data_IF_648398129311
#
_entry.id   IF_648398129311
#
_cell.length_a   1.000
_cell.length_b   1.000
_cell.length_c   1.000
_cell.angle_alpha   90.00
_cell.angle_beta   90.00
_cell.angle_gamma   90.00
#
_symmetry.space_group_name_H-M   'P 1'
#
loop_
_entity.id
_entity.type
_entity.pdbx_description
1 polymer ?
#
# COMPACT_ATOMS: atom_id res chain seq x y z
N UNK A 1 -3.63 -28.70 2.81
CA UNK A 1 -4.05 -27.22 3.06
C UNK A 1 -3.23 -26.15 3.39
N UNK A 2 -2.62 -25.43 2.87
CA UNK A 2 -1.18 -24.39 3.72
C UNK A 2 -1.95 -23.60 4.23
N UNK A 3 -1.09 -23.02 5.65
CA UNK A 3 -1.51 -22.21 6.48
C UNK A 3 -2.15 -20.66 6.12
N UNK A 4 -3.32 -20.12 6.44
CA UNK A 4 -3.70 -18.95 6.30
C UNK A 4 -2.88 -17.57 6.82
N UNK A 5 -1.82 -16.73 6.01
CA UNK A 5 -1.36 -16.14 6.70
C UNK A 5 -1.68 -14.94 7.64
N UNK A 6 -3.30 -14.69 8.64
CA UNK A 6 -3.69 -13.72 8.89
C UNK A 6 -2.66 -12.97 10.03
N UNK A 7 -2.64 -11.90 9.83
CA UNK A 7 -1.41 -10.80 9.98
C UNK A 7 0.13 -10.59 9.91
N UNK A 8 0.21 -12.03 9.22
CA UNK A 8 1.71 -11.60 8.91
C UNK A 8 2.01 -11.22 7.52
N UNK A 9 2.99 -9.86 7.91
CA UNK A 9 2.88 -8.83 6.72
C UNK A 9 4.70 -9.48 6.26
N UNK A 10 5.18 -10.10 6.88
CA UNK A 10 6.91 -10.36 6.80
C UNK A 10 6.96 -11.50 5.50
N UNK A 11 7.37 -11.35 4.50
CA UNK A 11 7.09 -12.39 3.24
C UNK A 11 8.27 -13.60 3.18
N UNK A 12 9.29 -13.36 4.34
CA UNK A 12 10.28 -14.32 4.60
C UNK A 12 9.72 -15.87 5.18
N UNK A 13 9.20 -14.96 6.38
CA UNK A 13 8.17 -15.60 7.86
C UNK A 13 7.00 -16.62 6.96
N UNK A 14 6.06 -15.73 5.60
CA UNK A 14 5.35 -16.29 5.41
C UNK A 14 5.88 -18.12 4.34
N UNK A 15 7.15 -17.12 3.61
CA UNK A 15 7.01 -18.57 2.76
C UNK A 15 7.88 -19.66 4.19
N UNK A 16 8.62 -19.16 4.84
CA UNK A 16 9.48 -20.47 5.58
C UNK A 16 8.44 -21.24 6.46
N UNK A 17 7.55 -20.24 6.66
CA UNK A 17 6.00 -21.08 7.54
C UNK A 17 5.51 -21.91 6.94
N UNK A 18 5.31 -22.11 5.42
CA UNK A 18 4.09 -22.72 4.80
C UNK A 18 3.48 -22.28 4.61
N UNK A 19 2.70 -21.19 4.67
CA UNK A 19 1.70 -19.87 4.61
C UNK A 19 0.82 -20.03 3.14
N UNK A 20 -0.38 -19.81 2.95
CA UNK A 20 -0.67 -19.35 1.63
C UNK A 20 0.03 -18.39 1.09
N UNK A 21 0.07 -18.07 -0.44
CA UNK A 21 0.94 -16.63 -0.71
C UNK A 21 0.17 -16.97 -1.85
N UNK A 22 -0.83 -16.05 -2.41
CA UNK A 22 -1.33 -15.47 -3.66
C UNK A 22 0.22 -14.69 -4.32
N UNK A 23 0.74 -15.42 -5.29
CA UNK A 23 1.74 -14.64 -5.88
C UNK A 23 1.05 -13.84 -6.87
N UNK A 24 2.14 -12.39 -6.79
CA UNK A 24 1.93 -11.27 -7.43
C UNK A 24 3.16 -11.19 -8.29
N UNK A 25 4.18 -11.80 -8.20
CA UNK A 25 5.28 -11.55 -8.44
C UNK A 25 5.62 -11.45 -10.01
N UNK A 26 4.79 -11.34 -11.06
CA UNK A 26 4.84 -11.01 -11.97
C UNK A 26 4.38 -9.47 -12.45
N UNK A 27 3.59 -8.92 -11.29
CA UNK A 27 3.37 -7.65 -11.51
C UNK A 27 4.47 -6.83 -10.73
N UNK A 28 5.30 -7.07 -9.71
CA UNK A 28 6.45 -6.59 -9.13
C UNK A 28 7.49 -6.65 -10.00
N UNK A 29 7.50 -7.97 -10.82
CA UNK A 29 8.84 -7.45 -12.21
C UNK A 29 8.86 -6.57 -13.04
N UNK A 30 7.28 -6.61 -13.35
CA UNK A 30 7.22 -5.72 -14.27
C UNK A 30 7.65 -3.66 -13.68
N UNK A 31 6.99 -3.44 -12.31
CA UNK A 31 7.51 -2.62 -12.12
C UNK A 31 9.08 -1.87 -11.55
N UNK A 32 9.95 -3.59 -11.36
CA UNK A 32 11.23 -3.46 -11.31
C UNK A 32 12.28 -3.33 -12.41
N UNK A 33 11.49 -3.65 -13.75
CA UNK A 33 12.04 -3.58 -15.22
C UNK A 33 11.35 -1.89 -15.70
N UNK A 34 10.12 -1.82 -15.14
CA UNK A 34 9.60 -0.28 -16.46
C UNK A 34 10.56 0.86 -15.67
N UNK A 35 10.62 0.87 -14.69
CA UNK A 35 11.17 2.49 -13.82
C UNK A 35 11.64 2.54 -12.88
N UNK A 36 12.02 3.48 -11.65
CA UNK A 36 12.61 3.46 -10.75
C UNK A 36 11.88 3.55 -9.33
N UNK A 37 10.73 4.97 -9.55
CA UNK A 37 10.53 5.99 -8.76
C UNK A 37 8.68 5.49 -8.49
N UNK A 38 8.04 5.21 -8.08
CA UNK A 38 6.83 4.54 -7.22
C UNK A 38 6.21 5.02 -6.58
N UNK A 39 5.32 5.62 -6.53
CA UNK A 39 4.37 5.76 -5.10
C UNK A 39 2.77 5.58 -5.93
N UNK A 40 2.46 3.82 -4.49
CA UNK A 40 1.43 3.40 -4.76
C UNK A 40 0.46 3.42 -3.38
N UNK A 41 -0.46 3.64 -3.64
CA UNK A 41 -2.15 3.90 -2.64
C UNK A 41 -2.68 2.52 -2.59
N UNK A 42 -2.92 2.40 -1.24
CA UNK A 42 -4.07 1.35 -1.65
C UNK A 42 -4.66 1.64 -0.10
N UNK A 43 -6.55 1.70 0.35
CA UNK A 43 -6.76 0.88 1.39
C UNK A 43 -5.56 0.44 2.48
N UNK A 44 -6.20 0.31 3.86
CA UNK A 44 -5.84 -0.34 5.17
C UNK A 44 -6.21 -2.23 4.30
N UNK A 45 -5.13 -2.83 5.13
CA UNK A 45 -5.23 -4.22 5.21
C UNK A 45 -5.31 -5.01 3.31
N UNK A 46 -4.74 -4.35 2.32
CA UNK A 46 -4.89 -4.52 1.07
C UNK A 46 -3.43 -5.11 0.79
N UNK A 47 -2.49 -5.55 1.58
CA UNK A 47 -1.57 -6.22 1.76
C UNK A 47 0.24 -4.98 1.35
N UNK A 48 -0.14 -3.86 1.38
CA UNK A 48 1.15 -2.85 1.19
C UNK A 48 2.42 -3.51 1.96
N UNK A 49 2.78 -3.61 2.60
CA UNK A 49 3.42 -4.04 4.15
C UNK A 49 4.10 -5.56 3.50
N UNK A 50 3.15 -5.87 2.85
CA UNK A 50 3.35 -7.28 2.27
C UNK A 50 4.52 -6.83 0.93
N UNK A 51 3.88 -6.15 0.26
CA UNK A 51 4.49 -5.73 -0.98
C UNK A 51 6.37 -5.32 -0.88
N UNK A 52 5.74 -4.30 0.55
CA UNK A 52 7.55 -4.05 0.47
C UNK A 52 8.09 -5.09 0.88
N UNK A 53 7.53 -6.32 2.10
CA UNK A 53 8.49 -7.15 2.22
C UNK A 53 9.08 -8.14 0.97
N UNK A 54 8.32 -7.94 0.21
CA UNK A 54 8.58 -8.99 -0.60
C UNK A 54 9.43 -8.10 -1.74
N UNK A 55 9.37 -7.26 -1.86
CA UNK A 55 10.19 -6.24 -2.51
C UNK A 55 11.09 -6.02 -1.86
N UNK A 56 11.83 -5.96 -0.55
CA UNK A 56 13.41 -6.41 0.07
C UNK A 56 13.79 -7.49 -0.37
N UNK A 57 12.90 -8.70 0.10
CA UNK A 57 13.58 -10.02 -0.63
C UNK A 57 14.20 -10.28 -1.71
N UNK A 58 13.57 -9.38 -2.78
CA UNK A 58 14.07 -9.66 -4.19
C UNK A 58 15.11 -8.93 -4.12
N UNK A 59 15.17 -7.56 -3.70
CA UNK A 59 16.59 -6.41 -4.06
C UNK A 59 17.72 -6.89 -2.92
N UNK A 60 17.51 -7.81 -2.05
CA UNK A 60 18.34 -8.35 -1.63
C UNK A 60 19.01 -9.85 -1.96
N UNK A 61 18.64 -10.40 -3.43
CA UNK A 61 19.00 -11.19 -3.82
C UNK A 61 18.43 -12.61 -3.31
N UNK A 62 17.62 -12.82 -3.07
CA UNK A 62 17.28 -14.13 -1.85
C UNK A 62 16.34 -14.96 -2.59
N UNK A 63 16.92 -15.21 -3.54
CA UNK A 63 16.53 -16.10 -5.26
C UNK A 63 15.61 -17.34 -4.28
N UNK A 64 16.56 -18.34 -3.57
CA UNK A 64 15.54 -19.55 -2.68
C UNK A 64 14.39 -19.32 -2.65
N UNK A 65 13.72 -18.36 -1.76
CA UNK A 65 12.65 -17.90 -1.36
C UNK A 65 12.08 -17.61 -2.27
N UNK A 66 11.65 -17.56 -3.48
CA UNK A 66 10.98 -17.31 -4.45
C UNK A 66 10.34 -18.68 -5.69
N UNK A 67 11.15 -20.05 -5.30
CA UNK A 67 11.63 -21.09 -5.91
C UNK A 67 9.62 -21.40 -6.62
N UNK A 68 8.66 -20.89 -5.60
CA UNK A 68 7.92 -21.50 -6.04
C UNK A 68 6.52 -20.88 -6.75
N UNK A 69 7.29 -19.14 -6.94
CA UNK A 69 6.75 -18.17 -7.48
C UNK A 69 7.05 -18.05 -9.25
N UNK A 70 5.82 -17.42 -9.64
CA UNK A 70 6.25 -16.84 -10.68
C UNK A 70 7.59 -15.88 -11.16
N UNK A 71 8.36 -15.27 -10.28
CA UNK A 71 9.20 -14.41 -10.10
C UNK A 71 10.84 -15.55 -10.95
N UNK A 72 11.32 -16.31 -10.09
CA UNK A 72 11.81 -17.42 -9.98
C UNK A 72 12.28 -17.95 -11.36
N UNK A 73 11.46 -17.96 -12.42
CA UNK A 73 11.82 -18.65 -13.74
C UNK A 73 11.90 -17.34 -14.37
N UNK A 74 11.66 -15.93 -14.52
CA UNK A 74 11.25 -14.78 -15.46
C UNK A 74 13.11 -14.38 -15.26
N UNK A 75 13.14 -13.51 -16.52
CA UNK A 75 14.52 -12.99 -16.48
C UNK A 75 14.59 -12.14 -15.43
N UNK A 76 15.59 -12.70 -14.57
CA UNK A 76 15.89 -11.53 -13.39
C UNK A 76 17.59 -11.96 -12.73
N UNK A 77 18.51 -11.04 -12.74
CA UNK A 77 19.22 -11.25 -12.31
C UNK A 77 19.87 -11.27 -11.12
N UNK A 78 18.67 -11.59 -10.35
CA UNK A 78 18.77 -11.57 -8.73
C UNK A 78 20.09 -11.21 -7.68
N UNK A 79 20.50 -9.79 -8.43
CA UNK A 79 21.77 -8.74 -7.83
C UNK A 79 21.28 -8.33 -6.88
N UNK A 80 22.16 -8.60 -5.48
CA UNK A 80 22.27 -7.97 -4.84
C UNK A 80 22.39 -6.30 -4.26
N UNK A 81 21.60 -5.11 -4.01
CA UNK A 81 21.49 -4.44 -3.59
C UNK A 81 21.13 -3.79 -1.81
N UNK A 82 21.93 -2.88 -1.97
CA UNK A 82 21.45 -1.95 -0.39
C UNK A 82 19.91 -1.56 -0.28
N UNK A 83 19.03 -2.11 0.67
CA UNK A 83 18.08 -1.57 1.02
C UNK A 83 17.44 -0.79 1.85
N UNK A 84 17.18 0.55 1.79
CA UNK A 84 16.95 1.06 2.81
C UNK A 84 15.46 1.03 3.00
N UNK A 85 14.94 0.74 4.55
CA UNK A 85 13.66 0.08 4.45
C UNK A 85 12.68 1.23 5.96
N UNK A 86 12.12 2.10 5.88
CA UNK A 86 11.44 2.66 6.59
C UNK A 86 10.06 2.71 6.81
N UNK A 87 9.58 1.93 8.28
CA UNK A 87 8.09 1.98 8.09
C UNK A 87 7.31 3.39 9.30
N UNK A 88 7.01 4.66 9.03
CA UNK A 88 6.49 5.09 9.98
C UNK A 88 5.82 4.56 10.44
N UNK A 89 4.86 3.81 10.61
CA UNK A 89 4.47 3.24 11.33
C UNK A 89 4.40 2.51 12.83
N UNK A 90 5.91 2.88 13.10
CA UNK A 90 6.74 2.55 14.53
C UNK A 90 6.68 4.06 15.05
N UNK A 91 6.45 5.51 14.89
CA UNK A 91 6.54 5.98 14.89
C UNK A 91 5.14 6.94 15.12
N UNK A 92 4.95 8.00 16.69
CA UNK A 92 3.70 8.69 16.69
C UNK A 92 4.30 10.06 16.48
N UNK A 93 5.42 10.83 16.32
CA UNK A 93 5.69 12.13 16.33
C UNK A 93 4.69 12.64 16.80
N UNK A 94 4.85 13.17 18.08
CA UNK A 94 3.62 13.75 18.52
C UNK A 94 4.29 15.37 18.37
N UNK A 95 5.85 15.70 18.11
CA UNK A 95 6.21 16.80 17.59
C UNK A 95 7.59 16.47 16.56
N UNK A 96 7.73 17.86 15.72
CA UNK A 96 8.40 17.50 14.77
C UNK A 96 10.12 16.58 15.29
N UNK A 97 10.72 17.03 16.44
CA UNK A 97 11.77 16.49 16.47
C UNK A 97 11.64 15.28 17.25
N UNK A 98 10.23 14.11 17.34
CA UNK A 98 10.19 12.83 17.31
C UNK A 98 10.10 11.97 16.25
N UNK A 99 9.67 12.81 15.32
CA UNK A 99 9.68 12.79 13.59
C UNK A 99 11.57 12.86 13.27
N UNK A 100 12.42 13.63 13.43
CA UNK A 100 13.62 14.24 12.85
C UNK A 100 14.52 12.88 13.74
N UNK A 101 14.27 12.34 14.54
CA UNK A 101 14.86 11.35 15.16
C UNK A 101 14.52 10.27 15.36
N UNK A 102 13.64 9.68 14.76
CA UNK A 102 12.78 8.87 14.26
C UNK A 102 13.42 8.36 12.80
N UNK A 103 13.17 9.40 11.69
CA UNK A 103 13.95 9.34 10.52
C UNK A 103 15.72 9.10 10.74
N UNK A 104 16.47 10.26 11.77
CA UNK A 104 17.76 9.44 12.29
C UNK A 104 18.33 8.38 12.66
N UNK A 105 17.27 7.77 13.32
CA UNK A 105 17.15 6.02 14.39
C UNK A 105 17.13 5.11 12.93
N UNK A 106 16.50 5.25 11.84
CA UNK A 106 16.41 4.40 10.93
C UNK A 106 17.59 4.78 9.87
N UNK A 107 17.82 5.71 9.48
CA UNK A 107 19.05 5.64 8.88
C UNK A 107 20.43 5.08 9.19
N UNK A 108 20.78 5.36 10.80
CA UNK A 108 21.75 4.68 11.41
C UNK A 108 21.53 3.44 11.60
N UNK A 109 20.46 2.88 11.68
CA UNK A 109 20.08 1.24 11.84
C UNK A 109 20.52 0.66 10.26
N UNK A 110 20.13 1.54 9.81
CA UNK A 110 20.42 1.09 8.24
C UNK A 110 22.10 1.31 7.78
N UNK A 111 22.55 2.11 8.40
CA UNK A 111 23.89 2.48 8.12
C UNK A 111 24.74 1.09 9.11
N UNK A 112 24.48 0.78 10.46
CA UNK A 112 25.03 -0.55 11.20
C UNK A 112 24.92 -1.73 10.56
N UNK A 113 23.23 -1.85 9.86
CA UNK A 113 23.26 -3.19 8.61
C UNK A 113 24.11 -3.22 7.65
N UNK A 114 24.85 -2.29 7.15
CA UNK A 114 25.82 -2.32 6.30
C UNK A 114 26.96 -1.93 6.67
N UNK A 115 27.85 -1.66 7.59
CA UNK A 115 28.85 -1.75 8.08
C UNK A 115 29.27 -0.22 8.33
N UNK A 116 28.68 0.66 7.64
CA UNK A 116 28.78 2.11 7.66
C UNK A 116 28.57 3.28 8.86
N UNK A 117 29.75 3.86 8.72
CA UNK A 117 30.11 5.30 9.74
C UNK A 117 29.38 6.23 9.11
N UNK A 118 28.23 7.23 9.44
CA UNK A 118 27.98 8.40 9.46
C UNK A 118 27.94 9.68 10.88
N UNK A 119 28.63 10.44 9.66
CA UNK A 119 29.28 11.61 10.15
C UNK A 119 27.83 12.85 11.01
N UNK A 120 27.78 13.20 9.48
CA UNK A 120 25.81 13.76 10.14
C UNK A 120 25.20 13.43 11.10
N UNK A 121 24.62 14.79 11.41
CA UNK A 121 23.46 14.60 12.29
C UNK A 121 22.21 14.94 11.80
N UNK A 122 22.11 15.99 10.79
CA UNK A 122 20.88 16.19 10.46
C UNK A 122 20.40 15.48 9.46
N UNK A 123 18.59 15.09 9.78
CA UNK A 123 18.27 14.14 8.86
C UNK A 123 18.25 13.45 7.54
N UNK A 124 18.32 14.91 6.59
CA UNK A 124 18.38 15.03 5.23
C UNK A 124 19.80 15.00 4.49
N UNK A 125 21.00 15.71 5.52
CA UNK A 125 22.68 15.42 5.02
C UNK A 125 23.02 14.09 5.41
N UNK A 126 22.06 13.32 6.52
CA UNK A 126 22.97 12.31 6.96
C UNK A 126 22.00 10.90 6.23
N UNK A 127 20.58 11.41 5.66
CA UNK A 127 20.22 10.63 4.76
C UNK A 127 20.81 10.24 3.29
N UNK A 128 21.35 11.50 2.35
CA UNK A 128 22.28 12.22 1.69
C UNK A 128 23.83 11.16 1.72
N UNK A 129 24.21 11.26 3.23
CA UNK A 129 25.71 10.66 3.72
C UNK A 129 25.26 9.10 3.63
N UNK A 130 24.44 8.68 3.66
CA UNK A 130 23.87 6.89 3.87
C UNK A 130 23.90 6.50 2.47
N UNK A 131 23.11 7.74 1.31
CA UNK A 131 22.80 7.15 -0.03
C UNK A 131 24.14 6.74 -0.68
N UNK A 132 25.17 8.41 -0.55
CA UNK A 132 26.40 8.56 -1.37
C UNK A 132 27.49 7.35 -0.70
N UNK A 133 27.28 6.41 0.38
CA UNK A 133 28.41 5.51 1.00
C UNK A 133 27.85 4.21 0.45
N UNK A 134 26.55 4.00 0.14
CA UNK A 134 25.73 2.63 0.17
C UNK A 134 26.46 2.50 -1.08
N UNK A 135 25.66 3.68 -1.87
CA UNK A 135 26.47 3.56 -3.97
C UNK A 135 28.00 2.90 -3.73
N UNK A 136 28.76 3.10 -2.95
CA UNK A 136 30.07 2.24 -3.11
C UNK A 136 29.72 0.82 -3.04
N UNK A 137 28.92 0.16 -2.67
CA UNK A 137 28.60 -1.52 -2.38
C UNK A 137 27.31 -1.57 -4.23
N UNK A 138 26.77 -0.69 -4.25
CA UNK A 138 25.55 -0.67 -5.81
C UNK A 138 24.91 0.30 -5.30
N UNK A 139 23.86 0.45 -6.22
CA UNK A 139 22.69 1.63 -6.38
C UNK A 139 21.71 1.03 -5.19
N UNK A 140 21.28 2.01 -4.95
CA UNK A 140 20.32 2.04 -3.54
C UNK A 140 18.82 1.93 -3.98
N UNK A 141 18.35 1.11 -3.09
CA UNK A 141 16.69 0.87 -2.95
C UNK A 141 16.08 1.38 -1.77
N UNK A 142 15.12 1.96 -1.81
CA UNK A 142 14.68 3.14 -0.99
C UNK A 142 13.06 2.73 -0.69
N UNK A 143 12.57 1.69 -0.10
CA UNK A 143 10.73 1.67 0.51
C UNK A 143 10.54 1.97 1.33
N UNK A 144 9.78 2.36 1.49
CA UNK A 144 8.69 3.88 2.77
C UNK A 144 7.83 2.93 2.74
N UNK A 145 6.85 2.60 4.11
CA UNK A 145 6.02 2.04 4.01
C UNK A 145 4.83 3.16 5.02
N UNK A 146 3.45 2.87 4.81
CA UNK A 146 2.93 4.20 5.42
C UNK A 146 3.58 5.62 5.85
N UNK A 147 4.08 5.95 4.36
CA UNK A 147 4.46 7.34 4.71
C UNK A 147 3.54 8.42 4.42
N UNK A 148 2.23 8.18 5.02
CA UNK A 148 1.23 9.64 5.44
C UNK A 148 1.01 9.30 6.37
N UNK A 149 1.22 8.36 7.09
CA UNK A 149 0.86 7.82 8.57
C UNK A 149 0.53 8.91 9.57
N UNK A 150 1.83 9.34 9.54
CA UNK A 150 2.09 10.53 10.56
C UNK A 150 1.22 11.87 10.81
N UNK A 151 1.33 12.18 8.70
CA UNK A 151 0.02 13.03 9.08
C UNK A 151 -0.89 13.04 9.28
N UNK A 152 -1.65 11.82 8.79
CA UNK A 152 -3.13 11.47 9.08
C UNK A 152 -3.25 11.29 10.58
N UNK A 153 -2.01 10.58 11.70
CA UNK A 153 -2.88 10.40 12.97
C UNK A 153 -2.76 12.27 13.63
N UNK A 154 -2.28 12.88 12.78
CA UNK A 154 -2.10 14.43 13.98
C UNK A 154 -2.89 15.05 13.08
N UNK A 155 -3.80 14.59 11.99
CA UNK A 155 -4.60 16.04 10.75
C UNK A 155 -5.70 16.94 11.78
N UNK A 156 -5.82 16.94 13.07
CA UNK A 156 -6.55 17.08 13.67
C UNK A 156 -5.88 18.38 14.31
N UNK A 157 -4.76 18.38 14.21
CA UNK A 157 -3.46 19.48 15.28
C UNK A 157 -3.18 19.72 13.29
N UNK A 158 -3.44 20.77 12.74
CA UNK A 158 -3.15 21.45 11.19
C UNK A 158 -1.95 22.30 11.67
N UNK A 159 -1.47 22.39 11.94
CA UNK A 159 -0.32 22.74 12.38
C UNK A 159 0.94 22.09 12.74
N UNK A 160 0.81 20.72 13.50
CA UNK A 160 1.47 20.14 13.48
C UNK A 160 2.03 18.94 12.29
N UNK A 161 0.62 18.54 11.68
CA UNK A 161 0.39 17.98 10.41
C UNK A 161 1.37 18.95 9.37
N UNK A 162 1.10 20.31 9.47
CA UNK A 162 1.68 20.97 8.47
C UNK A 162 3.34 20.40 8.31
N UNK A 163 3.76 20.80 9.81
CA UNK A 163 5.14 20.87 10.20
C UNK A 163 5.95 19.13 10.12
N UNK A 164 5.31 18.14 10.34
CA UNK A 164 5.46 17.09 9.54
C UNK A 164 5.23 16.86 8.57
N UNK A 165 4.54 17.26 7.82
CA UNK A 165 4.43 17.18 6.60
C UNK A 165 5.99 18.13 5.31
N UNK A 166 6.30 18.76 5.89
CA UNK A 166 7.21 19.90 5.41
C UNK A 166 8.73 18.62 5.73
N UNK A 167 9.23 18.51 7.36
CA UNK A 167 9.68 17.25 7.17
C UNK A 167 10.17 16.32 6.19
N UNK A 168 8.83 15.98 6.57
CA UNK A 168 9.29 15.03 5.18
C UNK A 168 9.19 14.94 3.90
N UNK A 169 8.87 16.03 3.75
CA UNK A 169 9.14 16.47 2.18
C UNK A 169 10.30 17.55 2.26
N UNK A 170 10.87 17.47 2.70
CA UNK A 170 12.77 17.78 3.20
C UNK A 170 13.49 16.54 2.85
N UNK A 171 13.05 15.33 3.90
CA UNK A 171 13.49 14.10 3.64
C UNK A 171 13.37 13.57 1.87
N UNK A 172 12.58 13.34 2.01
CA UNK A 172 11.78 13.05 -0.24
C UNK A 172 12.66 13.79 -1.05
N UNK A 173 12.95 14.59 -0.63
CA UNK A 173 13.63 15.67 -1.65
C UNK A 173 15.38 15.34 -1.80
N UNK A 174 15.36 14.58 -0.77
CA UNK A 174 17.00 14.15 -0.99
C UNK A 174 17.00 12.70 -2.10
N UNK A 175 15.59 12.20 -2.10
CA UNK A 175 15.78 11.06 -3.27
C UNK A 175 15.94 11.71 -4.56
N UNK A 176 15.41 12.71 -4.80
CA UNK A 176 15.50 13.33 -6.13
C UNK A 176 17.05 14.04 -6.30
N UNK A 177 17.64 14.78 -5.43
CA UNK A 177 18.95 14.79 -5.51
C UNK A 177 19.90 14.11 -5.78
N UNK A 178 19.78 12.62 -4.99
CA UNK A 178 20.94 11.37 -5.34
C UNK A 178 19.89 10.40 -6.47
N UNK A 179 19.27 10.97 -7.25
CA UNK A 179 19.12 9.87 -8.41
C UNK A 179 19.95 9.10 -8.75
N UNK A 180 21.29 9.50 -9.08
CA UNK A 180 22.68 8.81 -9.53
C UNK A 180 22.76 7.79 -8.78
N UNK A 181 22.47 7.74 -7.91
CA UNK A 181 22.75 6.47 -6.56
C UNK A 181 21.48 5.44 -6.42
N UNK A 182 20.61 6.10 -6.66
CA UNK A 182 19.21 5.05 -6.72
C UNK A 182 18.93 3.90 -7.89
N UNK A 183 18.79 3.17 -7.14
CA UNK A 183 18.07 1.53 -8.02
C UNK A 183 16.68 1.68 -8.08
N UNK A 184 15.80 2.28 -7.21
CA UNK A 184 14.30 2.14 -6.86
C UNK A 184 13.88 2.44 -5.99
N UNK A 185 12.77 3.11 -5.80
CA UNK A 185 11.58 3.83 -4.89
C UNK A 185 10.49 2.99 -4.81
N UNK A 186 9.54 2.89 -3.71
CA UNK A 186 8.77 3.12 -3.52
C UNK A 186 8.31 3.15 -2.29
N UNK A 187 7.17 4.54 -2.46
CA UNK A 187 6.75 5.16 -1.28
C UNK A 187 5.39 4.46 -1.15
N UNK A 188 4.66 4.02 -0.35
CA UNK A 188 3.12 3.53 0.20
C UNK A 188 2.79 3.93 1.37
N UNK A 189 1.58 4.13 1.07
CA UNK A 189 0.19 4.62 2.42
C UNK A 189 -1.14 4.31 1.94
N UNK A 190 -1.99 5.17 2.19
CA UNK A 190 -3.46 4.91 2.47
C UNK A 190 -4.43 5.63 1.17
N UNK A 191 -3.62 7.00 1.50
CA UNK A 191 -3.76 8.14 0.88
C UNK A 191 -2.97 9.02 -0.55
N UNK A 192 -3.29 10.03 -1.14
CA UNK A 192 -2.80 10.85 -2.12
C UNK A 192 -2.68 12.25 -0.69
N UNK A 193 -1.97 12.31 0.10
CA UNK A 193 -1.45 14.24 0.57
C UNK A 193 -0.39 14.31 -0.45
N UNK A 194 -0.55 15.49 -1.83
CA UNK A 194 -0.55 15.49 -2.68
C UNK A 194 0.75 16.64 -3.03
N UNK A 195 0.88 16.66 -4.54
CA UNK A 195 1.82 17.12 -5.53
C UNK A 195 2.29 18.66 -4.64
N UNK A 196 1.04 19.30 -3.70
CA UNK A 196 1.85 20.79 -3.44
C UNK A 196 2.55 20.29 -1.21
N UNK A 197 2.30 19.09 -1.59
CA UNK A 197 3.10 18.76 -0.40
C UNK A 197 4.03 17.69 -0.39
N UNK A 198 4.12 16.62 0.64
CA UNK A 198 5.29 15.74 0.67
C UNK A 198 6.15 15.53 -0.86
N UNK A 199 5.36 15.59 -1.86
CA UNK A 199 5.96 15.21 -3.43
C UNK A 199 6.19 16.28 -4.03
N UNK A 200 6.05 17.35 -3.92
CA UNK A 200 6.37 18.40 -4.51
C UNK A 200 8.06 18.32 -5.07
N UNK A 201 8.76 18.25 -4.23
CA UNK A 201 10.08 17.99 -4.00
C UNK A 201 10.49 17.10 -5.45
N UNK A 202 10.01 16.21 -5.26
CA UNK A 202 10.20 14.36 -5.95
C UNK A 202 9.19 15.04 -7.08
N UNK A 203 9.74 15.56 -8.64
CA UNK A 203 8.75 15.73 -10.04
C UNK A 203 8.85 14.20 -10.84
N UNK A 204 10.08 13.34 -10.19
CA UNK A 204 10.04 11.86 -11.24
C UNK A 204 9.27 10.80 -10.49
N UNK A 205 8.66 11.24 -9.57
CA UNK A 205 7.69 10.09 -8.52
C UNK A 205 6.22 9.55 -9.86
N UNK A 206 6.20 8.58 -10.27
CA UNK A 206 5.15 7.74 -10.99
C UNK A 206 4.19 7.11 -9.84
N UNK A 207 2.87 7.86 -10.10
CA UNK A 207 1.80 7.48 -9.04
C UNK A 207 0.86 6.24 -10.32
N UNK A 208 1.01 5.29 -9.35
CA UNK A 208 0.21 3.57 -10.38
C UNK A 208 -0.96 3.77 -9.18
N UNK A 209 -1.15 4.27 -8.52
CA UNK A 209 -2.19 3.67 -7.80
C UNK A 209 -3.56 3.74 -8.41
N UNK A 210 -4.03 3.90 -9.43
CA UNK A 210 -4.97 4.52 -10.14
C UNK A 210 -4.75 3.79 -12.07
N UNK A 211 -3.48 3.45 -11.88
CA UNK A 211 -2.96 2.84 -12.96
C UNK A 211 -3.80 1.53 -13.40
N UNK A 212 -4.19 1.32 -14.65
CA UNK A 212 -5.08 0.42 -14.94
C UNK A 212 -3.46 -1.30 -15.02
N UNK A 213 -2.35 -1.13 -15.33
CA UNK A 213 -1.58 -2.54 -15.25
C UNK A 213 -1.07 -2.57 -13.95
N UNK A 214 -1.41 -1.99 -12.77
CA UNK A 214 -1.06 -2.29 -11.51
C UNK A 214 -2.50 -2.33 -10.65
N UNK A 215 -3.50 -2.49 -11.25
CA UNK A 215 -4.61 -2.16 -10.28
C UNK A 215 -4.94 -4.07 -9.56
N UNK A 216 -4.21 -4.79 -10.42
CA UNK A 216 -4.56 -6.43 -9.37
C UNK A 216 -2.87 -6.48 -8.57
N UNK A 217 -1.94 -5.76 -8.86
CA UNK A 217 -1.13 -5.71 -7.95
C UNK A 217 -0.88 -6.56 -6.55
N UNK A 218 -2.32 -5.57 -5.73
CA UNK A 218 -2.73 -5.98 -4.41
C UNK A 218 -4.15 -6.19 -4.58
N UNK A 219 -4.47 -6.58 -3.55
CA UNK A 219 -6.29 -7.37 -3.69
C UNK A 219 -6.16 -8.79 -4.14
N UNK A 220 -7.26 -9.90 -4.23
CA UNK A 220 -7.33 -11.28 -4.62
C UNK A 220 -8.20 -11.19 -5.46
N UNK A 221 -8.08 -11.27 -7.16
CA UNK A 221 -8.78 -11.85 -8.23
C UNK A 221 -9.79 -13.13 -7.61
N UNK A 222 -10.89 -13.10 -8.29
CA UNK A 222 -11.55 -13.97 -8.63
C UNK A 222 -10.92 -15.21 -8.77
N UNK A 223 -10.37 -15.34 -9.90
CA UNK A 223 -9.78 -16.57 -10.48
C UNK A 223 -8.43 -17.23 -9.33
N UNK A 224 -7.72 -15.86 -8.83
CA UNK A 224 -6.60 -16.49 -7.51
C UNK A 224 -7.37 -16.70 -6.38
N UNK A 225 -8.73 -15.89 -6.07
CA UNK A 225 -9.81 -17.27 -4.72
C UNK A 225 -9.74 -18.77 -5.09
N UNK A 226 -10.35 -18.58 -6.34
CA UNK A 226 -10.88 -19.86 -6.44
C UNK A 226 -9.50 -20.49 -6.33
N UNK A 227 -8.81 -20.25 -7.63
CA UNK A 227 -7.34 -21.26 -7.37
C UNK A 227 -6.91 -21.34 -6.41
N UNK A 228 -6.72 -20.18 -5.73
CA UNK A 228 -5.49 -20.07 -4.10
C UNK A 228 -6.23 -20.91 -2.65
N UNK A 229 -7.68 -20.97 -2.59
CA UNK A 229 -8.31 -21.51 -1.79
C UNK A 229 -9.21 -21.82 -1.78
N UNK A 230 -8.92 -23.04 -2.78
CA UNK A 230 -9.96 -24.11 -3.60
C UNK A 230 -10.17 -25.02 -1.82
N UNK A 231 -9.14 -25.87 -1.12
CA UNK A 231 -9.51 -26.43 -0.10
C UNK A 231 -10.45 -25.74 0.60
N UNK A 232 -10.36 -24.63 1.23
CA UNK A 232 -10.80 -23.96 2.01
C UNK A 232 -12.26 -23.55 1.23
N UNK A 233 -12.51 -23.20 0.16
CA UNK A 233 -13.67 -22.90 -0.13
C UNK A 233 -14.40 -24.67 -0.20
N UNK A 234 -14.32 -25.75 -0.57
CA UNK A 234 -14.77 -27.04 -0.53
C UNK A 234 -15.37 -27.23 1.24
N UNK A 235 -14.11 -27.03 2.19
CA UNK A 235 -14.52 -26.96 3.63
C UNK A 235 -15.57 -25.91 4.59
N UNK A 236 -15.57 -25.03 3.62
CA UNK A 236 -17.14 -24.16 4.02
C UNK A 236 -17.75 -24.50 3.00
N UNK A 237 -18.19 -24.63 1.69
CA UNK A 237 -19.68 -25.30 1.32
C UNK A 237 -19.54 -26.02 2.12
N UNK A 238 -19.10 -27.36 2.32
CA UNK A 238 -19.46 -28.54 2.99
C UNK A 238 -20.45 -28.20 4.72
N UNK A 239 -19.53 -27.31 5.33
CA UNK A 239 -20.01 -26.63 6.66
C UNK A 239 -21.06 -26.08 6.31
N UNK A 240 -21.63 -25.54 5.35
CA UNK A 240 -22.88 -24.72 5.47
C UNK A 240 -23.64 -25.91 4.60
N UNK A 241 -23.21 -26.70 3.82
CA UNK A 241 -24.51 -27.54 3.69
C UNK A 241 -24.62 -26.80 1.92
N UNK A 242 -23.77 -25.82 1.53
CA UNK A 242 -24.27 -25.41 -0.27
C UNK A 242 -22.97 -25.95 -1.00
N UNK A 243 -23.43 -26.10 -2.33
CA UNK A 243 -22.17 -26.27 -3.54
C UNK A 243 -21.49 -24.98 -3.29
N UNK A 244 -20.38 -24.83 -3.91
CA UNK A 244 -18.94 -24.45 -3.52
C UNK A 244 -19.21 -22.99 -5.08
N UNK A 245 -20.46 -23.43 -5.87
CA UNK A 245 -20.83 -22.13 -6.77
C UNK A 245 -21.93 -20.98 -6.07
N UNK A 246 -22.92 -21.61 -5.06
CA UNK A 246 -23.38 -21.10 -3.75
C UNK A 246 -22.69 -19.95 -3.22
N UNK A 247 -21.66 -20.61 -2.39
CA UNK A 247 -20.51 -20.29 -1.30
C UNK A 247 -19.98 -18.84 -2.18
N UNK A 248 -19.37 -19.23 -3.31
CA UNK A 248 -18.58 -18.05 -4.24
C UNK A 248 -19.48 -16.92 -4.12
N UNK A 249 -20.73 -16.99 -5.01
CA UNK A 249 -21.88 -16.17 -5.01
C UNK A 249 -21.87 -15.15 -3.59
N UNK A 250 -21.66 -15.53 -2.68
CA UNK A 250 -22.35 -15.28 -1.10
C UNK A 250 -20.44 -14.33 -0.79
N UNK A 251 -19.92 -15.38 -1.29
CA UNK A 251 -18.43 -14.31 -0.90
C UNK A 251 -18.59 -12.80 -1.81
N UNK A 252 -18.35 -13.47 -3.61
CA UNK A 252 -18.12 -12.20 -3.72
C UNK A 252 -19.53 -11.00 -3.93
N UNK A 253 -20.43 -11.57 -3.69
CA UNK A 253 -21.27 -9.95 -2.72
C UNK A 253 -21.17 -9.27 -1.34
N UNK A 254 -20.27 -10.36 -0.41
CA UNK A 254 -19.97 -9.93 0.78
C UNK A 254 -18.56 -9.18 0.55
N UNK A 255 -17.73 -9.71 -0.21
CA UNK A 255 -16.48 -9.31 0.30
C UNK A 255 -15.40 -8.80 -1.59
N UNK A 256 -15.91 -8.58 -2.71
CA UNK A 256 -15.60 -8.50 -4.07
C UNK A 256 -16.08 -7.08 -4.77
N UNK A 257 -15.80 -6.55 -5.58
CA UNK A 257 -16.29 -5.25 -6.46
C UNK A 257 -15.24 -4.00 -5.89
N UNK A 258 -13.81 -4.19 -5.66
CA UNK A 258 -13.00 -3.28 -5.12
C UNK A 258 -12.09 -2.88 -6.25
N UNK A 259 -12.01 -1.72 -7.35
CA UNK A 259 -12.04 -1.51 -8.26
C UNK A 259 -10.97 0.22 -8.13
N UNK A 260 -9.90 0.12 -8.63
CA UNK A 260 -9.15 1.34 -8.50
C UNK A 260 -8.63 2.61 -9.23
N UNK A 261 -9.18 1.46 -11.15
CA UNK A 261 -8.56 2.20 -12.06
C UNK A 261 -9.66 2.55 -12.88
N UNK A 262 -9.65 2.83 -13.53
CA UNK A 262 -10.69 2.86 -14.83
C UNK A 262 -11.20 1.66 -15.37
N UNK A 263 -10.50 1.19 -15.76
CA UNK A 263 -9.72 -0.34 -16.47
C UNK A 263 -9.57 -1.32 -15.14
N UNK A 264 -9.93 -1.56 -14.11
CA UNK A 264 -9.52 -2.39 -13.28
C UNK A 264 -9.87 -4.26 -13.60
N UNK A 265 -9.20 -5.52 -13.13
CA UNK A 265 -10.34 -6.23 -12.44
C UNK A 265 -10.47 -6.04 -11.04
N UNK A 266 -11.85 -6.22 -10.50
CA UNK A 266 -12.35 -6.80 -9.59
C UNK A 266 -11.51 -7.35 -8.34
N UNK A 267 -10.88 -7.20 -7.30
CA UNK A 267 -10.00 -7.62 -6.08
C UNK A 267 -11.08 -7.57 -5.25
N UNK A 268 -11.06 -8.59 -3.97
CA UNK A 268 -11.54 -8.98 -3.02
C UNK A 268 -10.69 -8.15 -1.86
N UNK A 269 -11.01 -7.64 -0.98
CA UNK A 269 -9.91 -7.48 0.06
C UNK A 269 -9.38 -8.61 0.66
N UNK A 270 -8.06 -8.64 0.66
CA UNK A 270 -7.12 -9.86 1.09
C UNK A 270 -7.45 -10.54 2.55
N UNK A 271 -7.11 -9.11 3.28
CA UNK A 271 -7.79 -8.98 5.09
C UNK A 271 -9.12 -10.07 5.21
N UNK A 272 -10.09 -9.39 4.53
CA UNK A 272 -10.96 -10.28 4.88
C UNK A 272 -11.88 -11.45 4.55
N UNK A 273 -10.97 -11.74 3.05
CA UNK A 273 -10.82 -13.83 2.54
C UNK A 273 -9.80 -14.09 3.29
N UNK A 274 -8.88 -13.89 4.27
CA UNK A 274 -8.20 -14.47 5.27
C UNK A 274 -9.05 -14.59 6.29
N UNK A 275 -9.93 -13.88 6.80
CA UNK A 275 -10.48 -14.38 8.21
C UNK A 275 -12.00 -14.71 7.61
N UNK A 276 -12.57 -14.81 6.70
CA UNK A 276 -13.47 -15.35 6.58
C UNK A 276 -13.29 -16.97 6.22
N UNK A 277 -12.19 -17.05 5.83
CA UNK A 277 -11.66 -18.68 5.78
C UNK A 277 -11.05 -19.00 6.64
N UNK A 278 -10.42 -18.01 7.46
CA UNK A 278 -10.07 -18.87 8.82
C UNK A 278 -11.61 -18.91 10.32
N UNK A 279 -12.91 -18.05 10.02
CA UNK A 279 -14.04 -18.28 11.05
C UNK A 279 -14.36 -19.72 10.30
N UNK A 280 -14.84 -20.06 8.93
CA UNK A 280 -15.62 -20.66 7.91
C UNK A 280 -17.56 -19.34 8.29
N UNK A 281 -16.96 -17.82 8.29
CA UNK A 281 -18.06 -17.08 8.90
C UNK A 281 -18.01 -15.49 8.19
N UNK A 282 -19.38 -15.30 7.55
CA UNK A 282 -19.35 -13.94 7.08
C UNK A 282 -19.22 -12.87 8.34
N UNK A 283 -18.61 -11.91 8.13
CA UNK A 283 -18.72 -10.60 9.06
C UNK A 283 -18.27 -9.55 8.28
N UNK A 284 -17.78 -8.53 9.12
CA UNK A 284 -17.64 -7.60 8.77
C UNK A 284 -16.09 -7.25 9.26
N UNK A 285 -15.12 -7.89 8.46
CA UNK A 285 -13.72 -7.78 9.16
C UNK A 285 -12.58 -6.51 9.05
N UNK A 286 -12.98 -6.44 7.89
CA UNK A 286 -12.36 -5.34 7.36
C UNK A 286 -13.05 -3.85 8.00
N UNK A 287 -13.89 -3.73 7.63
CA UNK A 287 -14.87 -2.73 8.82
C UNK A 287 -14.89 -2.21 9.91
N UNK A 288 -14.63 -3.24 10.76
CA UNK A 288 -14.08 -2.85 12.46
C UNK A 288 -12.64 -2.66 12.59
N UNK A 289 -11.89 -3.18 11.61
CA UNK A 289 -10.75 -3.04 11.82
C UNK A 289 -9.78 -2.37 11.08
N UNK A 290 -9.98 -1.41 9.94
CA UNK A 290 -9.34 -1.06 9.12
C UNK A 290 -9.98 0.81 9.48
N UNK A 291 -10.81 0.86 10.28
CA UNK A 291 -11.42 2.07 10.23
C UNK A 291 -10.81 3.36 10.80
N UNK A 292 -10.44 4.46 9.82
CA UNK A 292 -9.31 5.38 10.58
C UNK A 292 -10.34 6.64 11.55
N UNK A 293 -9.78 6.37 12.87
CA UNK A 293 -10.83 7.78 13.23
C UNK A 293 -10.91 8.89 12.89
N UNK A 294 -9.82 9.65 11.93
CA UNK A 294 -10.20 10.58 11.21
C UNK A 294 -11.16 10.32 10.17
N UNK A 295 -11.50 9.67 9.59
CA UNK A 295 -12.59 10.02 8.28
C UNK A 295 -13.89 9.96 9.11
N UNK A 296 -14.15 9.05 10.45
CA UNK A 296 -15.39 9.21 11.04
C UNK A 296 -14.96 10.64 11.83
N UNK A 297 -14.70 11.32 12.01
CA UNK A 297 -14.92 12.77 12.35
C UNK A 297 -15.09 13.54 11.25
N UNK A 298 -14.11 13.78 10.13
CA UNK A 298 -14.69 14.23 8.95
C UNK A 298 -16.10 14.07 8.10
N UNK A 299 -16.36 12.59 8.21
CA UNK A 299 -17.80 12.68 8.08
C UNK A 299 -18.88 13.12 8.85
N UNK A 300 -18.39 13.10 10.53
CA UNK A 300 -19.23 13.77 11.27
C UNK A 300 -19.41 15.35 11.14
N UNK A 301 -18.36 16.09 10.98
CA UNK A 301 -18.19 17.38 10.66
C UNK A 301 -18.77 18.02 9.51
N UNK A 302 -18.64 17.12 8.41
CA UNK A 302 -19.24 17.70 6.70
C UNK A 302 -20.90 17.36 7.09
N UNK A 303 -21.11 16.82 7.85
CA UNK A 303 -22.66 16.08 7.54
C UNK A 303 -23.01 15.46 6.32
N UNK A 304 -21.99 14.54 5.98
CA UNK A 304 -22.19 13.64 5.07
C UNK A 304 -23.19 12.72 4.98
N UNK A 305 -24.93 12.78 3.93
CA UNK A 305 -25.53 11.58 3.68
C UNK A 305 -24.72 10.58 3.26
N UNK A 306 -24.44 9.37 4.18
CA UNK A 306 -23.98 8.19 3.88
C UNK A 306 -25.03 7.53 2.70
N UNK A 307 -26.26 7.56 2.52
CA UNK A 307 -27.26 7.20 1.87
C UNK A 307 -27.06 7.43 0.04
N UNK A 308 -26.65 8.49 0.04
CA UNK A 308 -26.53 9.22 -1.22
C UNK A 308 -25.10 8.74 -1.97
N UNK A 309 -23.66 8.21 -1.49
CA UNK A 309 -22.33 7.57 -1.68
C UNK A 309 -22.74 6.86 -2.95
N UNK A 310 -23.72 5.78 -3.20
CA UNK A 310 -24.31 4.74 -4.05
C UNK A 310 -24.29 5.74 -5.53
N UNK A 311 -23.01 5.53 -6.23
CA UNK A 311 -23.38 5.93 -7.70
C UNK A 311 -23.15 7.85 -7.85
N UNK A 312 -22.12 8.35 -6.58
CA UNK A 312 -21.75 9.25 -6.44
C UNK A 312 -21.00 9.81 -7.91
N UNK A 313 -20.80 10.51 -8.23
CA UNK A 313 -20.45 11.36 -9.53
C UNK A 313 -19.14 12.12 -8.84
N UNK A 314 -17.79 12.07 -9.65
CA UNK A 314 -16.89 12.80 -9.27
C UNK A 314 -15.55 12.94 -10.39
N UNK A 315 -15.12 14.29 -10.91
CA UNK A 315 -14.64 14.67 -12.19
C UNK A 315 -13.05 14.05 -11.61
N UNK A 316 -12.16 13.47 -12.53
CA UNK A 316 -10.96 13.25 -12.32
C UNK A 316 -10.04 14.03 -11.99
N UNK A 317 -10.06 15.42 -11.43
CA UNK A 317 -9.48 16.28 -10.93
C UNK A 317 -9.62 15.67 -9.52
N UNK A 318 -10.81 15.32 -8.89
CA UNK A 318 -11.50 15.53 -7.69
C UNK A 318 -9.93 14.49 -7.02
N UNK A 319 -9.53 13.80 -7.77
CA UNK A 319 -8.34 12.25 -7.35
C UNK A 319 -6.85 13.52 -7.68
N UNK A 320 -7.12 14.68 -8.07
CA UNK A 320 -5.86 15.26 -8.15
C UNK A 320 -5.92 15.96 -6.76
N UNK A 321 -4.88 15.74 -6.00
CA UNK A 321 -3.69 17.09 -4.96
C UNK A 321 -4.95 17.66 -4.41
N UNK A 322 -5.00 16.91 -2.60
CA UNK A 322 -5.58 17.73 -1.57
C UNK A 322 -4.41 18.21 -1.14
N UNK A 323 -5.23 19.59 -0.19
CA UNK A 323 -4.24 20.26 0.67
C UNK A 323 -5.24 19.56 2.31
N UNK A 324 -3.97 19.31 3.30
CA UNK A 324 -4.88 19.43 4.49
C UNK A 324 -5.64 20.57 4.99
N UNK A 325 -5.73 21.54 4.08
CA UNK A 325 -6.51 22.77 4.17
C UNK A 325 -8.31 22.53 3.77
N UNK A 326 -7.81 21.69 2.41
CA UNK A 326 -9.36 21.51 2.10
C UNK A 326 -9.56 20.43 1.59
N UNK A 327 -9.57 19.29 2.25
CA UNK A 327 -9.98 18.13 1.81
C UNK A 327 -11.58 17.45 1.84
N UNK A 328 -11.27 16.92 0.28
CA UNK A 328 -12.69 16.55 0.02
C UNK A 328 -12.94 15.15 0.15
N UNK A 329 -14.10 14.93 1.19
CA UNK A 329 -14.40 13.99 1.78
C UNK A 329 -14.89 12.56 0.83
N UNK A 330 -15.21 12.89 -0.38
CA UNK A 330 -15.44 11.58 -0.96
C UNK A 330 -14.43 10.66 -2.27
N UNK A 331 -13.55 11.80 -2.53
CA UNK A 331 -12.27 11.13 -2.79
C UNK A 331 -11.41 10.79 -1.68
N UNK A 332 -11.62 11.07 -0.35
CA UNK A 332 -10.59 10.54 0.77
C UNK A 332 -11.53 9.13 1.06
N UNK A 333 -12.59 8.94 1.24
CA UNK A 333 -13.39 7.63 1.38
C UNK A 333 -13.13 6.56 0.46
N UNK A 334 -12.84 6.86 -1.36
CA UNK A 334 -12.33 6.09 -2.01
C UNK A 334 -10.91 5.87 -1.58
N UNK A 335 -10.08 6.27 -1.26
CA UNK A 335 -8.47 5.92 -1.27
C UNK A 335 -8.63 5.43 0.14
N UNK A 336 -9.21 5.56 1.31
CA UNK A 336 -9.80 4.61 2.22
C UNK A 336 -10.11 3.39 2.23
N UNK A 337 -10.98 2.98 1.34
CA UNK A 337 -11.54 1.92 0.74
C UNK A 337 -13.22 2.13 0.85
N UNK A 338 -13.59 3.23 1.51
CA UNK A 338 -15.35 2.73 1.46
C UNK A 338 -15.64 3.19 -0.16
N UNK A 339 -15.38 3.40 -0.76
CA UNK A 339 -15.83 3.47 -2.21
C UNK A 339 -14.83 3.30 -2.99
N UNK A 340 -15.66 2.61 -4.17
CA UNK A 340 -14.59 1.84 -5.52
C UNK A 340 -15.30 2.91 -6.89
N UNK A 341 -14.55 2.40 -7.96
CA UNK A 341 -15.07 2.79 -9.25
C UNK A 341 -15.60 2.08 -10.03
N UNK A 342 -17.20 2.14 -10.40
CA UNK A 342 -18.22 1.55 -10.98
C UNK A 342 -18.51 1.93 -12.21
N UNK A 343 -17.38 3.18 -12.55
CA UNK A 343 -17.95 3.65 -14.02
C UNK A 343 -17.07 4.68 -14.14
N UNK A 344 -16.49 5.01 -15.30
CA UNK A 344 -15.62 5.89 -16.06
C UNK A 344 -16.37 6.76 -17.33
N UNK A 345 -16.25 7.79 -17.40
CA UNK A 345 -17.08 8.72 -18.40
C UNK A 345 -15.68 9.21 -18.70
N UNK A 346 -15.17 8.53 -20.35
CA UNK A 346 -14.27 9.22 -20.81
C UNK A 346 -14.57 10.53 -21.41
N UNK A 347 -15.61 11.36 -22.02
CA UNK A 347 -15.79 12.06 -22.48
C UNK A 347 -15.95 13.58 -21.87
N UNK A 348 -16.32 13.05 -20.50
CA UNK A 348 -16.33 13.95 -19.33
C UNK A 348 -15.59 14.05 -18.45
N UNK A 349 -14.53 12.94 -18.34
CA UNK A 349 -13.35 12.51 -17.48
C UNK A 349 -13.53 12.53 -16.17
N UNK A 350 -15.30 12.14 -15.90
CA UNK A 350 -16.16 11.57 -14.76
C UNK A 350 -15.93 10.42 -14.03
N UNK A 351 -15.51 10.05 -13.01
CA UNK A 351 -15.51 9.15 -12.45
C UNK A 351 -17.05 8.67 -11.64
N UNK A 352 -17.88 7.09 -11.62
CA UNK A 352 -18.72 7.08 -10.55
C UNK A 352 -18.22 6.23 -9.56
N UNK A 353 -18.66 5.92 -8.17
CA UNK A 353 -18.28 5.66 -7.40
C UNK A 353 -19.72 5.13 -6.66
N UNK A 354 -19.18 4.09 -5.79
CA UNK A 354 -20.17 3.47 -5.08
C UNK A 354 -19.59 2.39 -3.93
N UNK A 355 -20.50 2.10 -2.98
CA UNK A 355 -19.81 0.96 -2.02
C UNK A 355 -19.39 -0.07 -2.85
N UNK A 356 -18.04 -0.90 -2.17
CA UNK A 356 -17.68 -2.04 -2.88
C UNK A 356 -18.49 -2.89 -2.98
N UNK A 357 -19.21 -3.49 -1.64
CA UNK A 357 -20.25 -4.74 -1.52
C UNK A 357 -20.50 -4.32 -0.10
N UNK A 358 -21.24 -5.25 0.52
CA UNK A 358 -21.99 -5.50 1.57
C UNK A 358 -21.07 -5.53 2.95
N UNK A 359 -20.10 -5.73 3.00
CA UNK A 359 -19.36 -5.43 3.96
C UNK A 359 -19.27 -3.81 4.38
N UNK A 360 -18.66 -3.34 2.88
CA UNK A 360 -18.64 -1.82 3.24
C UNK A 360 -19.76 -0.99 3.53
N UNK A 361 -20.93 -1.55 3.19
CA UNK A 361 -22.88 -0.69 2.73
C UNK A 361 -23.61 -0.63 4.06
#
# INVERSE_FOLDING_TARGET
>A
MKRLPVGIQTFRKLIDGNYLYVDKTNYIHKLIVQGSVYFFSRPRRFGKSLLISTLNEIFEGEKELFKDLWIYKADYAWEKYPVIRIDFSKSKARNSDELINYIVYQLDKTAQLYGISLEQTQYDIKFDELLTKLSGINKVVVLIDEYDKLIIDNIENKELAVELREILKGFYTIIKACDEYIRFVLLTGVSKFSKAGVFSGVNNLEDISMDARYSSLLGITQEEMEGSFKEYIDQFAESEGNSNSELIEKITYWYDDFCFSSRCKKVFNPFSLLVLFKKLSFGNYWFESATPSFLIKLIKEKDLDLSRLDGVKVDESAFSSYEIENLKVVPILFQTGYLTITGYDKERMEYTLAYPNFEVK
#
